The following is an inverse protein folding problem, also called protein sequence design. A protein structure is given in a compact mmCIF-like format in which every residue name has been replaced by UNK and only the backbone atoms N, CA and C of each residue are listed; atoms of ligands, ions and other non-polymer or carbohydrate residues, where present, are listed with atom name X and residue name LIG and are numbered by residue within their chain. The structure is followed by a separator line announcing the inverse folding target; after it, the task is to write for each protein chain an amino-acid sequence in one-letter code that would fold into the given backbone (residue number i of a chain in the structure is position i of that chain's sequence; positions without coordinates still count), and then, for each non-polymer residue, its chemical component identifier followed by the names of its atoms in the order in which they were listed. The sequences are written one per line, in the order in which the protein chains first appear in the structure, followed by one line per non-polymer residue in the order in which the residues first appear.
data_IF_445214926232
#
_entry.id   IF_445214926232
#
_cell.length_a   1.000
_cell.length_b   1.000
_cell.length_c   1.000
_cell.angle_alpha   90.00
_cell.angle_beta   90.00
_cell.angle_gamma   90.00
#
_symmetry.space_group_name_H-M   'P 1'
#
loop_
_entity.id
_entity.type
_entity.pdbx_description
1 polymer ?
#
# COMPACT_ATOMS: atom_id res chain seq x y z
N UNK A 1 15.24 25.75 -8.67
CA UNK A 1 14.32 25.10 -7.90
C UNK A 1 13.35 23.95 -8.74
N UNK A 2 13.29 22.82 -8.20
CA UNK A 2 12.12 21.83 -8.72
C UNK A 2 10.96 22.31 -7.82
N UNK A 3 9.79 21.99 -8.85
CA UNK A 3 8.20 22.40 -8.31
C UNK A 3 8.10 21.66 -7.25
N UNK A 4 8.56 20.56 -6.88
CA UNK A 4 8.73 19.74 -5.31
C UNK A 4 8.85 20.60 -4.71
N UNK A 5 10.24 21.13 -4.27
CA UNK A 5 10.47 21.91 -2.92
C UNK A 5 9.56 23.15 -3.11
N UNK A 6 8.90 23.55 -3.65
CA UNK A 6 7.76 24.62 -3.73
C UNK A 6 7.32 24.30 -3.23
N UNK A 7 6.03 23.31 -3.93
CA UNK A 7 4.86 22.76 -2.60
C UNK A 7 5.26 22.31 -1.05
N UNK A 8 6.53 21.66 -0.78
CA UNK A 8 6.54 21.58 0.52
C UNK A 8 7.04 22.79 1.01
N UNK A 9 8.03 23.94 1.02
CA UNK A 9 8.11 25.34 1.33
C UNK A 9 6.66 26.08 1.91
N UNK A 10 5.43 25.65 0.65
CA UNK A 10 4.71 26.57 0.79
C UNK A 10 3.79 25.43 2.15
N UNK A 11 3.77 24.51 2.23
CA UNK A 11 3.59 23.54 3.27
C UNK A 11 4.32 23.97 4.39
N UNK A 12 5.10 24.08 4.69
CA UNK A 12 5.95 24.65 6.58
C UNK A 12 5.35 25.85 6.39
N UNK A 13 5.30 26.75 5.30
CA UNK A 13 5.02 28.06 5.28
C UNK A 13 3.18 27.99 6.53
N UNK A 14 2.60 27.20 5.89
CA UNK A 14 1.05 27.24 6.42
C UNK A 14 1.21 26.94 7.62
N UNK A 15 2.06 25.41 7.99
CA UNK A 15 2.16 25.21 9.30
C UNK A 15 2.74 26.39 10.39
N UNK A 16 3.48 27.40 9.90
CA UNK A 16 4.21 28.41 10.63
C UNK A 16 2.94 29.40 10.88
N UNK A 17 2.20 29.50 10.35
CA UNK A 17 0.96 30.81 9.98
C UNK A 17 0.17 29.71 10.88
N UNK A 18 -0.48 28.69 10.66
CA UNK A 18 -1.34 27.73 11.87
C UNK A 18 -1.37 28.32 13.07
N UNK A 19 0.66 28.18 13.42
CA UNK A 19 0.76 27.87 14.66
C UNK A 19 0.77 29.35 15.33
N UNK A 20 1.09 30.54 14.56
CA UNK A 20 1.32 31.92 15.07
C UNK A 20 -0.14 32.23 15.21
N UNK A 21 -1.05 31.70 14.25
CA UNK A 21 -2.47 32.15 14.99
C UNK A 21 -2.68 31.99 16.30
N UNK A 22 -2.46 30.15 15.94
CA UNK A 22 -3.19 29.49 17.49
C UNK A 22 -2.78 30.45 18.98
N UNK A 23 -1.55 30.85 18.87
CA UNK A 23 -0.68 31.75 19.45
C UNK A 23 -1.74 33.16 20.29
N UNK A 24 -1.61 33.58 18.54
CA UNK A 24 -2.57 34.85 18.96
C UNK A 24 -4.23 34.96 19.13
N UNK A 25 -5.04 33.61 18.79
CA UNK A 25 -5.80 33.24 19.91
C UNK A 25 -6.34 33.43 20.88
N UNK A 26 -4.90 32.28 21.66
CA UNK A 26 -5.03 31.96 22.66
C UNK A 26 -4.40 33.59 23.60
N UNK A 27 -3.62 34.05 23.44
CA UNK A 27 -3.50 35.59 23.85
C UNK A 27 -4.63 36.24 23.98
N UNK A 28 -5.52 36.65 22.46
CA UNK A 28 -6.65 37.28 22.43
C UNK A 28 -7.80 37.05 23.70
N UNK A 29 -7.84 35.53 23.56
CA UNK A 29 -8.88 34.94 24.65
C UNK A 29 -8.47 35.28 26.08
N UNK A 30 -7.30 35.02 26.50
CA UNK A 30 -6.45 35.81 28.14
C UNK A 30 -7.24 37.18 27.94
N UNK A 31 -6.88 37.85 27.44
CA UNK A 31 -6.90 39.61 27.23
C UNK A 31 -8.08 39.79 27.29
N UNK A 32 -9.31 39.24 26.14
CA UNK A 32 -10.45 39.51 26.16
C UNK A 32 -11.19 39.29 27.43
N UNK A 33 -11.08 38.13 27.84
CA UNK A 33 -11.38 37.34 29.38
C UNK A 33 -11.24 38.09 30.72
N UNK A 34 -9.95 38.99 30.69
CA UNK A 34 -9.79 40.11 31.73
C UNK A 34 -10.60 40.95 31.40
N UNK A 35 -10.73 41.57 30.26
CA UNK A 35 -11.77 42.98 30.58
C UNK A 35 -13.11 42.55 30.57
N UNK A 36 -13.42 41.80 29.69
CA UNK A 36 -15.52 41.54 29.95
C UNK A 36 -15.58 40.70 31.44
N UNK A 37 -14.62 39.73 31.87
CA UNK A 37 -14.82 38.80 32.95
C UNK A 37 -16.18 37.68 32.68
N UNK A 38 -16.61 37.67 30.61
CA UNK A 38 -17.24 36.53 30.55
C UNK A 38 -16.70 35.53 30.46
N UNK A 39 -16.85 34.29 30.58
CA UNK A 39 -16.83 33.19 30.42
C UNK A 39 -17.29 32.77 28.53
N UNK A 40 -18.31 33.22 28.00
CA UNK A 40 -18.50 32.88 26.70
C UNK A 40 -17.59 33.73 25.97
N UNK A 41 -16.86 34.47 26.31
CA UNK A 41 -15.39 35.03 25.37
C UNK A 41 -14.21 33.79 25.29
N UNK A 42 -14.06 33.04 26.43
CA UNK A 42 -12.90 32.14 26.83
C UNK A 42 -13.92 30.86 25.71
N UNK A 43 -14.58 30.63 25.70
CA UNK A 43 -15.62 29.28 25.43
C UNK A 43 -15.39 29.48 23.44
N UNK A 44 -15.30 30.81 22.91
CA UNK A 44 -15.49 30.87 21.58
C UNK A 44 -13.84 30.49 21.27
N UNK A 45 -13.36 31.28 22.10
CA UNK A 45 -11.79 31.11 21.58
C UNK A 45 -11.12 29.80 22.27
N UNK A 46 -11.64 28.98 23.20
CA UNK A 46 -11.77 27.76 23.18
C UNK A 46 -11.75 27.15 22.00
N UNK A 47 -12.61 26.85 21.43
CA UNK A 47 -13.36 26.15 20.48
C UNK A 47 -12.69 26.19 19.28
N UNK A 48 -11.88 27.96 18.61
CA UNK A 48 -10.53 28.26 17.75
C UNK A 48 -9.70 27.58 17.98
N UNK A 49 -9.37 27.58 18.68
CA UNK A 49 -7.91 27.07 19.43
C UNK A 49 -8.13 25.03 19.11
N UNK A 50 -8.96 24.75 19.85
CA UNK A 50 -9.23 23.20 19.09
C UNK A 50 -8.78 23.54 17.81
N UNK A 51 -9.72 24.21 17.06
CA UNK A 51 -10.11 24.01 15.49
C UNK A 51 -8.56 24.11 14.99
N UNK A 52 -7.74 25.37 15.15
CA UNK A 52 -6.24 25.56 15.04
C UNK A 52 -5.10 24.28 15.25
N UNK A 53 -5.42 23.79 16.68
CA UNK A 53 -5.03 22.56 16.54
C UNK A 53 -4.83 21.23 16.01
N UNK A 54 -6.12 21.23 16.01
CA UNK A 54 -6.73 20.28 14.75
C UNK A 54 -6.10 20.19 13.20
N UNK A 55 -5.90 21.92 12.80
CA UNK A 55 -5.36 22.14 11.87
C UNK A 55 -4.04 22.23 11.77
N UNK A 56 -3.15 22.20 12.52
CA UNK A 56 -1.84 22.11 12.95
C UNK A 56 -1.83 20.34 12.94
N UNK A 57 -2.15 20.03 13.33
CA UNK A 57 -1.89 18.54 13.85
C UNK A 57 -1.70 17.74 12.07
N UNK A 58 -2.84 17.98 11.45
CA UNK A 58 -3.04 17.64 9.91
C UNK A 58 -2.18 18.44 9.02
N UNK A 59 -1.61 19.24 9.34
CA UNK A 59 -0.58 19.88 8.53
C UNK A 59 0.53 19.67 8.53
N UNK A 60 0.76 19.10 10.09
CA UNK A 60 2.23 18.38 10.14
C UNK A 60 2.47 16.79 9.34
N UNK A 61 1.37 16.24 9.46
CA UNK A 61 0.82 15.08 9.10
C UNK A 61 1.51 15.27 7.61
N UNK A 62 0.95 16.08 6.76
CA UNK A 62 1.09 16.12 5.31
C UNK A 62 2.42 16.42 5.52
N UNK A 63 2.98 17.63 5.81
CA UNK A 63 4.87 17.79 5.84
C UNK A 63 5.28 16.52 5.97
N UNK A 64 5.32 15.93 7.25
CA UNK A 64 5.73 14.57 7.40
C UNK A 64 6.33 13.75 6.22
N UNK A 65 4.54 13.05 6.00
CA UNK A 65 4.51 12.45 5.04
C UNK A 65 5.39 12.75 3.35
N UNK A 66 5.15 13.82 3.17
CA UNK A 66 5.68 14.47 1.64
C UNK A 66 7.34 14.82 1.92
N UNK A 67 7.93 14.86 2.77
CA UNK A 67 9.40 15.04 3.46
C UNK A 67 9.91 13.13 3.16
N UNK A 68 8.78 12.30 3.51
CA UNK A 68 9.21 10.93 3.35
C UNK A 68 9.19 10.56 2.05
N UNK A 69 8.55 10.78 1.37
CA UNK A 69 8.21 10.63 -0.30
C UNK A 69 9.57 11.22 -0.66
N UNK A 70 9.93 12.57 -0.67
CA UNK A 70 11.03 12.70 -0.78
C UNK A 70 12.18 12.60 -0.57
N UNK A 71 12.33 12.07 0.85
CA UNK A 71 13.52 11.75 1.22
C UNK A 71 14.12 10.62 0.61
N UNK A 72 13.14 9.36 0.43
CA UNK A 72 12.91 8.09 -0.06
C UNK A 72 13.22 8.15 -1.26
N UNK A 73 12.72 9.48 -2.62
CA UNK A 73 12.98 9.69 -3.95
C UNK A 73 14.39 9.92 -4.00
N UNK A 74 15.27 10.96 -2.91
CA UNK A 74 16.44 10.56 -3.03
C UNK A 74 17.62 9.76 -2.35
N UNK A 75 16.76 8.79 -2.18
CA UNK A 75 18.00 7.24 -1.91
C UNK A 75 18.53 7.89 0.24
N UNK A 76 17.53 9.00 0.77
CA UNK A 76 17.71 8.79 1.87
C UNK A 76 16.65 8.21 2.81
N UNK A 77 17.02 6.80 2.87
CA UNK A 77 16.07 5.88 3.51
C UNK A 77 15.36 6.18 4.57
N UNK A 78 17.00 6.25 5.65
CA UNK A 78 16.90 7.08 7.24
C UNK A 78 15.66 8.22 7.23
N UNK A 79 16.00 9.30 6.82
CA UNK A 79 14.86 10.39 6.95
C UNK A 79 13.52 9.98 6.30
N UNK A 80 13.41 9.44 5.58
CA UNK A 80 12.18 8.83 4.63
C UNK A 80 11.21 7.99 5.99
N UNK A 81 12.21 6.84 6.04
CA UNK A 81 11.49 5.96 7.09
C UNK A 81 11.06 6.85 8.40
N UNK A 82 11.97 7.39 9.03
CA UNK A 82 11.37 8.62 10.44
C UNK A 82 10.11 9.45 9.98
N UNK A 83 10.59 10.61 9.30
CA UNK A 83 9.20 11.04 8.51
C UNK A 83 7.98 10.24 8.45
N UNK A 84 7.96 9.04 8.02
CA UNK A 84 6.74 8.42 7.71
C UNK A 84 6.37 7.78 9.41
N UNK A 85 7.08 7.08 9.54
CA UNK A 85 6.70 7.00 10.93
C UNK A 85 6.27 8.01 11.82
N UNK A 86 6.54 8.87 11.56
CA UNK A 86 6.05 10.23 12.63
C UNK A 86 4.67 10.55 12.09
N UNK A 87 4.43 10.62 10.52
CA UNK A 87 3.23 10.86 10.25
C UNK A 87 2.05 10.26 10.68
N UNK A 88 2.55 8.74 10.33
CA UNK A 88 1.51 7.79 11.01
C UNK A 88 1.11 8.04 12.59
N UNK A 89 2.39 8.20 13.20
CA UNK A 89 2.08 8.23 14.63
C UNK A 89 1.18 9.63 14.92
N UNK A 90 1.16 11.06 14.33
CA UNK A 90 0.42 12.20 14.23
C UNK A 90 -0.66 11.80 13.86
N UNK A 91 -1.35 10.77 12.91
CA UNK A 91 -2.43 10.90 12.32
C UNK A 91 -3.35 10.39 13.75
N UNK A 92 -4.61 11.12 13.33
CA UNK A 92 -5.34 10.63 14.01
C UNK A 92 -6.89 9.99 13.65
N UNK A 93 -7.06 10.33 12.31
CA UNK A 93 -7.91 9.36 11.67
C UNK A 93 -7.70 8.05 11.44
N UNK A 94 -8.17 6.97 12.26
CA UNK A 94 -8.00 5.52 11.62
C UNK A 94 -7.71 5.40 10.31
N UNK A 95 -8.25 6.19 9.20
CA UNK A 95 -8.36 5.71 7.88
C UNK A 95 -6.70 6.06 7.14
N UNK A 96 -6.62 7.49 7.77
CA UNK A 96 -5.30 8.11 7.48
C UNK A 96 -4.10 7.50 8.26
N UNK A 97 -4.03 6.79 9.10
CA UNK A 97 -3.31 6.25 10.01
C UNK A 97 -2.83 4.97 9.46
N UNK A 98 -4.20 4.00 9.00
CA UNK A 98 -3.64 2.96 8.16
C UNK A 98 -2.83 3.05 7.44
N UNK A 99 -3.83 3.79 5.99
CA UNK A 99 -3.14 3.96 5.09
C UNK A 99 -1.18 4.33 5.17
N UNK A 100 -0.92 5.60 6.48
CA UNK A 100 0.86 5.78 6.42
C UNK A 100 0.98 4.92 7.36
N UNK A 101 0.80 3.78 7.74
CA UNK A 101 1.52 2.16 8.52
C UNK A 101 1.47 1.48 7.25
N UNK A 102 0.70 1.31 6.06
CA UNK A 102 1.15 0.91 4.95
C UNK A 102 1.43 1.29 4.35
N UNK A 103 1.84 2.37 3.87
CA UNK A 103 3.19 2.99 3.21
C UNK A 103 4.25 2.87 3.79
N UNK A 104 4.37 3.01 4.84
CA UNK A 104 5.75 2.61 6.07
C UNK A 104 5.79 1.06 5.49
N UNK A 105 5.50 0.01 5.64
CA UNK A 105 5.32 -1.41 4.98
C UNK A 105 5.63 -1.16 3.67
N UNK A 106 5.23 -0.22 2.76
CA UNK A 106 5.94 -0.49 1.03
C UNK A 106 7.55 0.19 1.12
N UNK A 107 7.75 0.95 2.14
CA UNK A 107 9.12 2.07 2.72
C UNK A 107 10.43 0.92 2.94
N UNK A 108 9.78 0.06 4.02
CA UNK A 108 10.35 -1.04 4.44
C UNK A 108 10.21 -2.22 3.40
N UNK A 109 9.77 -2.34 2.39
CA UNK A 109 9.63 -2.93 0.71
C UNK A 109 10.95 -2.70 0.20
N UNK A 110 11.26 -1.46 -0.15
CA UNK A 110 11.98 -0.89 -0.66
C UNK A 110 13.45 -1.21 0.11
N UNK A 111 13.59 -1.27 1.62
CA UNK A 111 14.93 -1.53 2.26
C UNK A 111 15.03 -2.74 2.00
N UNK A 112 14.28 -3.68 1.29
CA UNK A 112 14.07 -5.08 1.45
C UNK A 112 14.20 -6.20 3.00
N UNK A 113 13.23 -5.44 3.41
CA UNK A 113 13.54 -5.83 5.26
C UNK A 113 11.86 -6.02 5.39
N UNK A 114 11.48 -7.53 4.73
CA UNK A 114 10.29 -8.53 4.76
C UNK A 114 9.91 -8.70 6.24
N UNK A 115 10.41 -8.58 7.22
CA UNK A 115 10.08 -8.72 8.55
C UNK A 115 9.06 -7.59 8.82
N UNK A 116 9.56 -6.39 9.08
CA UNK A 116 9.40 -5.24 9.38
C UNK A 116 8.14 -5.01 8.10
N UNK A 117 8.60 -4.81 6.73
CA UNK A 117 7.18 -4.50 6.20
C UNK A 117 5.87 -5.23 6.30
N UNK A 118 6.02 -6.42 6.39
CA UNK A 118 4.95 -7.21 7.37
C UNK A 118 4.31 -6.95 8.80
N UNK A 119 5.37 -6.38 9.40
CA UNK A 119 4.76 -5.73 10.61
C UNK A 119 3.72 -4.41 10.78
N UNK A 120 4.44 -3.70 9.62
CA UNK A 120 3.85 -2.62 9.16
C UNK A 120 2.45 -2.76 8.41
N UNK A 121 2.78 -3.61 7.35
CA UNK A 121 1.00 -4.25 6.96
C UNK A 121 0.00 -4.80 7.95
N UNK A 122 0.56 -5.78 8.93
CA UNK A 122 -0.79 -6.07 10.29
C UNK A 122 -0.91 -5.07 10.79
N UNK A 123 -0.36 -3.87 10.86
CA UNK A 123 -0.49 -2.69 11.74
C UNK A 123 -1.89 -1.64 11.31
N UNK A 124 -1.59 -1.84 9.69
CA UNK A 124 -2.34 -1.10 8.85
C UNK A 124 -3.57 -1.67 9.00
N UNK A 125 -3.73 -3.20 8.25
CA UNK A 125 -4.90 -4.01 8.12
C UNK A 125 -6.30 -3.85 10.19
N UNK A 126 -4.99 -3.99 10.88
CA UNK A 126 -5.46 -4.32 12.48
C UNK A 126 -6.53 -2.57 12.84
N UNK A 127 -6.03 -1.91 12.12
CA UNK A 127 -6.32 -0.16 12.18
C UNK A 127 -7.72 -0.28 11.65
N UNK A 128 -7.29 -1.02 10.04
CA UNK A 128 -8.56 -0.52 9.15
C UNK A 128 -9.82 -1.83 9.61
N UNK A 129 -9.39 -2.50 10.00
CA UNK A 129 -10.48 -4.31 9.67
C UNK A 129 -10.47 -4.73 8.40
N UNK A 130 -10.21 -4.10 7.18
CA UNK A 130 -10.11 -4.15 5.86
C UNK A 130 -9.36 -3.99 5.03
N UNK A 131 -9.08 -4.73 3.90
CA UNK A 131 -8.24 -4.60 2.80
C UNK A 131 -8.68 -3.72 1.76
N UNK A 132 -10.11 -3.87 2.07
CA UNK A 132 -10.85 -2.87 0.69
C UNK A 132 -10.87 -1.02 1.18
N UNK A 133 -9.71 -0.67 0.47
CA UNK A 133 -9.49 0.83 -0.28
C UNK A 133 -9.35 2.10 0.38
N UNK A 134 -8.75 2.70 1.32
CA UNK A 134 -7.83 3.98 1.44
C UNK A 134 -8.51 4.90 0.80
N UNK A 135 -9.32 4.97 -0.70
CA UNK A 135 -8.80 6.02 -1.43
C UNK A 135 -8.65 6.69 -1.46
N UNK A 136 -8.55 7.95 -0.60
CA UNK A 136 -8.80 9.46 -0.07
C UNK A 136 -7.00 9.98 -0.13
N UNK A 137 -6.33 9.12 -0.13
CA UNK A 137 -4.44 9.33 0.40
C UNK A 137 -3.70 8.71 -0.61
N UNK A 138 -4.04 8.16 -1.26
CA UNK A 138 -2.46 7.49 -2.31
C UNK A 138 -2.79 7.14 -3.50
N UNK A 139 -1.56 8.38 -4.26
CA UNK A 139 -1.22 8.49 -5.68
C UNK A 139 -0.70 7.24 -6.30
N UNK A 140 -0.01 6.21 -5.20
CA UNK A 140 0.36 5.19 -5.90
C UNK A 140 -0.49 3.51 -5.60
N UNK A 141 0.01 2.62 -6.41
CA UNK A 141 0.01 1.41 -6.13
C UNK A 141 -0.85 0.81 -4.68
N UNK A 142 -2.11 0.46 -4.23
CA UNK A 142 -2.25 0.55 -3.22
C UNK A 142 -1.51 -0.61 -2.21
N UNK A 143 -1.54 -0.31 -1.08
CA UNK A 143 -0.71 -1.06 0.17
C UNK A 143 -0.87 -2.60 0.10
N UNK A 144 -1.84 -2.99 0.24
CA UNK A 144 -2.62 -4.33 0.40
C UNK A 144 -2.16 -5.13 -0.83
N UNK A 145 -1.92 -4.49 -1.92
CA UNK A 145 -1.06 -5.26 -3.34
C UNK A 145 0.48 -5.43 -2.59
N UNK A 146 1.22 -4.69 -2.18
CA UNK A 146 2.48 -4.92 -1.42
C UNK A 146 2.76 -5.68 -0.08
N UNK A 147 1.66 -5.63 0.46
CA UNK A 147 1.68 -6.74 1.77
C UNK A 147 0.92 -8.26 1.24
N UNK A 148 0.05 -8.23 0.03
CA UNK A 148 -0.72 -9.45 -0.37
C UNK A 148 0.80 -10.54 -1.26
N UNK A 149 1.99 -9.58 -1.73
CA UNK A 149 3.15 -9.83 -2.13
C UNK A 149 4.07 -10.73 -1.08
N UNK A 150 4.12 -9.72 -0.09
CA UNK A 150 4.93 -10.33 1.59
C UNK A 150 4.00 -11.33 1.87
N UNK A 151 2.99 -11.65 2.16
CA UNK A 151 2.35 -12.92 2.92
C UNK A 151 2.31 -13.95 1.72
N UNK A 152 2.39 -13.80 0.45
CA UNK A 152 2.16 -15.00 0.02
C UNK A 152 4.02 -15.60 -0.13
N UNK A 153 4.68 -14.72 0.09
CA UNK A 153 6.15 -15.14 0.13
C UNK A 153 6.57 -15.91 1.67
N UNK A 154 5.75 -15.11 2.56
CA UNK A 154 5.88 -15.55 4.13
C UNK A 154 5.17 -16.72 4.18
N UNK A 155 4.52 -17.19 3.44
CA UNK A 155 3.60 -18.60 3.57
C UNK A 155 1.90 -17.82 4.31
N UNK A 156 1.60 -16.77 4.66
CA UNK A 156 0.63 -16.40 4.95
C UNK A 156 -0.84 -16.41 4.27
N UNK A 157 -0.78 -17.33 3.70
CA UNK A 157 -2.18 -17.40 2.43
C UNK A 157 -3.47 -17.21 2.44
N UNK A 158 -4.01 -17.25 4.34
CA UNK A 158 -4.96 -16.68 4.36
C UNK A 158 -5.58 -15.16 4.46
N UNK A 159 -4.30 -14.55 4.77
CA UNK A 159 -4.24 -13.15 4.33
C UNK A 159 -4.42 -12.89 3.02
N UNK A 160 -3.66 -13.58 1.79
CA UNK A 160 -3.70 -13.49 0.57
C UNK A 160 -5.18 -13.83 -0.20
N UNK A 161 -6.03 -14.79 0.58
CA UNK A 161 -7.44 -14.79 0.20
C UNK A 161 -8.46 -13.62 0.80
N UNK A 162 -8.12 -12.98 1.83
CA UNK A 162 -8.84 -11.97 2.63
C UNK A 162 -8.17 -10.88 1.21
N UNK A 163 -7.59 -10.25 1.13
CA UNK A 163 -6.89 -9.56 0.18
C UNK A 163 -7.79 -9.93 -1.15
N UNK A 164 -7.81 -11.04 -1.53
CA UNK A 164 -8.17 -11.14 -2.96
C UNK A 164 -9.87 -10.77 -2.73
N UNK A 165 -10.73 -11.35 -1.94
CA UNK A 165 -11.93 -10.95 -1.64
C UNK A 165 -12.41 -9.55 -1.12
N UNK A 166 -11.50 -8.54 -0.13
CA UNK A 166 -11.80 -7.46 0.14
C UNK A 166 -11.50 -6.57 -1.30
N UNK A 167 -10.31 -6.60 -2.26
CA UNK A 167 -9.63 -5.97 -3.11
C UNK A 167 -10.62 -6.14 -4.58
N UNK A 168 -10.85 -7.09 -4.72
CA UNK A 168 -11.53 -8.09 -5.76
C UNK A 168 -10.23 -8.30 -6.75
N UNK A 169 -9.11 -8.55 -6.22
CA UNK A 169 -7.25 -8.70 -6.96
C UNK A 169 -7.19 -9.94 -6.75
N UNK A 170 -7.72 -11.34 -7.87
CA UNK A 170 -7.55 -12.77 -7.66
C UNK A 170 -6.14 -12.98 -7.97
N UNK A 171 -4.81 -12.08 -8.67
CA UNK A 171 -3.90 -12.86 -9.20
C UNK A 171 -3.03 -13.23 -8.42
N UNK A 172 -3.00 -12.70 -7.10
CA UNK A 172 -2.16 -13.33 -5.36
C UNK A 172 -2.85 -14.72 -4.97
N UNK A 173 -4.63 -14.61 -5.12
CA UNK A 173 -5.08 -16.07 -5.01
C UNK A 173 -4.78 -17.17 -5.40
N UNK A 174 -4.21 -16.82 -7.34
CA UNK A 174 -4.15 -17.92 -7.83
C UNK A 174 -2.91 -18.17 -7.77
N UNK A 175 -2.23 -17.82 -7.73
CA UNK A 175 -0.39 -17.88 -6.74
C UNK A 175 -0.40 -18.48 -5.90
N UNK A 176 -0.80 -17.84 -4.68
CA UNK A 176 -1.17 -18.85 -3.15
C UNK A 176 -1.28 -19.85 -3.66
N UNK A 177 -2.74 -20.27 -4.35
CA UNK A 177 -3.22 -21.72 -4.51
C UNK A 177 -2.43 -22.73 -5.24
N UNK A 178 -1.94 -22.06 -6.11
CA UNK A 178 -0.39 -22.71 -6.91
C UNK A 178 0.21 -23.37 -6.10
N UNK A 179 1.18 -22.49 -5.06
CA UNK A 179 1.93 -22.56 -3.99
C UNK A 179 1.33 -23.76 -3.59
N UNK A 180 0.73 -24.34 -2.77
CA UNK A 180 -0.35 -25.00 -1.94
C UNK A 180 -0.78 -26.04 -2.49
N UNK A 181 0.00 -25.80 -3.92
CA UNK A 181 -0.97 -27.43 -5.33
C UNK A 181 -2.04 -27.43 -5.06
N UNK A 182 -3.00 -26.30 -5.08
CA UNK A 182 -4.62 -26.62 -4.49
C UNK A 182 -5.05 -26.27 -5.85
N UNK A 183 -5.22 -26.80 -6.86
CA UNK A 183 -5.19 -26.76 -8.58
C UNK A 183 -6.42 -26.14 -8.57
N UNK A 184 -7.61 -27.13 -8.18
CA UNK A 184 -9.01 -26.38 -8.26
C UNK A 184 -9.02 -25.50 -7.88
N UNK A 185 -8.89 -25.10 -6.40
CA UNK A 185 -8.53 -23.49 -6.03
C UNK A 185 -8.17 -22.71 -6.95
N UNK A 186 -7.47 -23.03 -7.43
CA UNK A 186 -6.39 -21.94 -8.27
C UNK A 186 -7.11 -21.89 -9.70
N UNK A 187 -8.09 -22.58 -10.26
CA UNK A 187 -8.73 -22.35 -11.43
C UNK A 187 -9.79 -21.70 -11.02
N UNK A 188 -10.39 -22.16 -9.76
CA UNK A 188 -11.44 -21.23 -9.02
C UNK A 188 -11.40 -19.23 -9.27
N UNK A 189 -10.42 -19.05 -8.80
CA UNK A 189 -9.80 -17.84 -8.59
C UNK A 189 -9.35 -17.20 -9.97
N UNK A 190 -8.83 -18.53 -10.79
CA UNK A 190 -8.18 -17.77 -12.21
C UNK A 190 -9.29 -17.49 -13.28
N UNK A 191 -10.70 -18.17 -13.42
CA UNK A 191 -11.52 -17.86 -13.68
C UNK A 191 -11.99 -16.38 -13.56
N UNK A 192 -12.07 -15.96 -12.13
CA UNK A 192 -12.66 -15.01 -11.56
C UNK A 192 -11.66 -14.07 -12.35
N UNK A 193 -10.50 -13.60 -11.73
CA UNK A 193 -8.88 -13.29 -12.77
C UNK A 193 -9.19 -12.47 -13.57
N UNK A 194 -9.36 -13.83 -14.80
CA UNK A 194 -9.37 -13.32 -16.28
C UNK A 194 -10.83 -12.45 -16.53
N UNK A 195 -11.92 -12.85 -16.26
CA UNK A 195 -13.26 -11.97 -16.35
C UNK A 195 -12.79 -10.65 -15.80
N UNK A 196 -12.04 -10.56 -14.69
CA UNK A 196 -11.42 -8.99 -14.26
C UNK A 196 -10.47 -8.46 -15.19
N UNK A 197 -9.18 -9.46 -15.29
CA UNK A 197 -8.45 -8.60 -16.29
C UNK A 197 -7.77 -9.97 -17.38
N UNK A 198 -8.38 -9.49 -18.53
CA UNK A 198 -8.14 -10.96 -19.73
C UNK A 198 -6.74 -10.13 -20.32
N UNK A 199 -5.97 -10.49 -19.29
CA UNK A 199 -4.04 -10.40 -19.79
C UNK A 199 -3.12 -11.69 -19.95
N UNK A 200 -2.35 -11.56 -20.90
CA UNK A 200 -1.73 -12.83 -21.56
C UNK A 200 -1.06 -13.80 -19.83
N UNK A 201 -0.64 -12.91 -18.54
CA UNK A 201 -0.23 -13.67 -17.81
C UNK A 201 -1.41 -14.49 -16.61
N UNK A 202 -2.60 -13.72 -16.99
CA UNK A 202 -3.83 -14.43 -16.72
C UNK A 202 -3.91 -15.64 -17.11
N UNK A 203 -4.42 -16.08 -18.69
CA UNK A 203 -3.97 -16.54 -19.59
C UNK A 203 -2.84 -17.93 -19.06
N UNK A 204 -1.75 -17.61 -19.27
CA UNK A 204 -1.06 -18.59 -19.26
C UNK A 204 -0.14 -19.43 -17.59
N UNK A 205 -1.12 -18.59 -16.63
CA UNK A 205 -0.97 -18.77 -15.60
C UNK A 205 -2.13 -20.09 -15.28
N UNK A 206 -3.51 -19.94 -15.58
CA UNK A 206 -4.26 -20.77 -16.08
C UNK A 206 -4.59 -22.37 -16.95
N UNK A 207 -3.10 -21.54 -17.85
CA UNK A 207 -2.79 -22.87 -18.96
C UNK A 207 -1.78 -23.74 -17.88
N UNK A 208 -0.96 -23.17 -16.92
CA UNK A 208 -0.25 -24.13 -16.28
C UNK A 208 -1.54 -24.72 -15.24
N UNK A 209 -2.10 -24.36 -14.74
CA UNK A 209 -3.54 -25.30 -13.97
C UNK A 209 -4.23 -25.98 -14.53
N UNK A 210 -4.36 -26.08 -15.57
CA UNK A 210 -5.31 -27.27 -16.02
C UNK A 210 -4.18 -28.45 -16.48
N UNK A 211 -2.99 -27.82 -17.40
CA UNK A 211 -1.83 -29.20 -17.18
C UNK A 211 -1.78 -29.71 -16.12
N UNK A 212 -1.61 -29.02 -14.57
CA UNK A 212 -2.00 -29.89 -13.38
C UNK A 212 -2.73 -30.65 -13.28
N UNK A 213 -3.91 -30.44 -13.96
CA UNK A 213 -5.39 -30.87 -13.97
C UNK A 213 -5.52 -31.96 -15.02
N UNK A 214 -4.67 -32.37 -15.65
CA UNK A 214 -4.66 -33.04 -16.67
C UNK A 214 -5.87 -32.68 -17.92
N UNK A 215 -5.63 -31.22 -17.98
CA UNK A 215 -6.60 -30.94 -18.96
C UNK A 215 -6.25 -30.19 -20.24
N UNK A 216 -4.95 -30.94 -20.95
CA UNK A 216 -4.05 -30.63 -21.53
C UNK A 216 -4.86 -29.77 -22.94
N UNK A 217 -5.71 -30.10 -23.48
CA UNK A 217 -6.43 -29.17 -24.77
C UNK A 217 -7.10 -27.67 -24.18
N UNK A 218 -7.69 -27.71 -22.96
CA UNK A 218 -8.29 -26.59 -22.37
C UNK A 218 -6.29 -26.13 -21.82
N UNK A 219 -5.18 -26.20 -21.77
CA UNK A 219 -3.97 -25.87 -20.80
C UNK A 219 -3.33 -25.55 -22.98
N UNK A 220 -3.51 -25.81 -24.04
CA UNK A 220 -3.01 -25.10 -24.72
C UNK A 220 -3.99 -23.96 -25.58
N UNK A 221 -5.50 -24.50 -25.79
CA UNK A 221 -5.83 -23.18 -25.91
C UNK A 221 -5.81 -21.58 -24.77
N UNK A 222 -5.42 -21.99 -23.73
CA UNK A 222 -5.18 -21.19 -23.06
C UNK A 222 -3.28 -20.12 -23.22
N UNK A 223 -2.83 -21.11 -23.19
CA UNK A 223 -0.99 -20.71 -24.00
C UNK A 223 -1.52 -19.92 -25.65
N UNK A 224 -2.18 -20.53 -26.16
CA UNK A 224 -2.32 -19.72 -27.55
C UNK A 224 -3.29 -18.51 -27.01
N UNK A 225 -4.09 -18.53 -26.65
CA UNK A 225 -4.80 -17.06 -26.22
C UNK A 225 -3.33 -16.17 -25.73
N UNK A 226 -2.97 -16.52 -24.56
CA UNK A 226 -1.79 -15.52 -23.76
C UNK A 226 -0.62 -15.36 -24.69
N UNK A 227 -0.32 -16.22 -25.59
CA UNK A 227 1.03 -15.74 -26.67
C UNK A 227 0.15 -14.70 -27.97
N UNK A 228 -1.27 -14.90 -28.06
CA UNK A 228 -1.92 -13.95 -29.37
C UNK A 228 -1.79 -12.54 -28.66
N UNK A 229 -1.88 -12.61 -27.06
CA UNK A 229 -2.12 -10.95 -26.40
C UNK A 229 -0.52 -10.34 -26.56
N UNK A 230 0.44 -11.04 -26.60
CA UNK A 230 1.67 -10.63 -26.85
C UNK A 230 1.76 -9.99 -27.58
N UNK A 231 1.01 -10.08 -28.89
CA UNK A 231 1.71 -9.28 -30.06
C UNK A 231 2.41 -8.90 -30.52
N UNK A 232 3.49 -10.58 -31.28
CA UNK A 232 4.25 -11.00 -31.34
C UNK A 232 6.04 -10.42 -30.95
N UNK A 233 5.44 -9.84 -29.50
CA UNK A 233 6.57 -9.79 -28.74
C UNK A 233 7.16 -10.71 -27.81
N UNK A 234 8.67 -11.23 -28.59
CA UNK A 234 9.22 -12.53 -28.07
C UNK A 234 9.88 -12.79 -26.82
N UNK A 235 9.66 -11.74 -25.83
CA UNK A 235 10.24 -11.56 -24.96
C UNK A 235 9.00 -12.14 -24.04
N UNK A 236 7.83 -11.56 -23.95
CA UNK A 236 6.75 -11.77 -23.27
C UNK A 236 6.10 -13.26 -24.30
N UNK A 237 6.28 -13.82 -25.39
CA UNK A 237 6.30 -14.90 -25.64
C UNK A 237 6.56 -16.13 -24.81
N UNK A 238 8.04 -15.85 -24.46
CA UNK A 238 8.80 -16.16 -24.08
C UNK A 238 8.38 -16.62 -22.48
N UNK A 239 8.03 -15.68 -21.78
CA UNK A 239 7.84 -15.68 -20.86
C UNK A 239 6.51 -16.42 -20.76
N UNK A 240 5.60 -16.33 -20.78
CA UNK A 240 4.08 -16.99 -21.22
C UNK A 240 4.68 -18.26 -20.93
N UNK A 241 5.49 -18.82 -21.85
CA UNK A 241 5.52 -20.13 -22.75
C UNK A 241 6.78 -20.94 -21.17
N UNK A 242 7.56 -19.49 -20.85
CA UNK A 242 8.29 -20.01 -19.24
C UNK A 242 6.84 -20.08 -17.83
N UNK A 243 5.97 -19.81 -17.82
CA UNK A 243 4.80 -19.62 -16.69
C UNK A 243 4.41 -20.90 -16.59
N UNK A 244 4.58 -21.57 -17.95
CA UNK A 244 3.40 -23.03 -18.02
C UNK A 244 4.18 -24.16 -17.34
N UNK A 245 5.81 -23.94 -16.66
CA UNK A 245 6.65 -24.96 -16.43
C UNK A 245 6.73 -24.81 -14.70
N UNK A 246 6.74 -26.07 -13.85
CA UNK A 246 7.39 -25.69 -12.50
C UNK A 246 8.18 -25.00 -11.97
N UNK A 247 9.47 -24.90 -12.89
CA UNK A 247 10.49 -24.53 -12.40
C UNK A 247 10.82 -23.10 -12.40
N UNK A 248 9.49 -22.35 -13.29
CA UNK A 248 9.31 -21.18 -13.18
C UNK A 248 9.06 -20.97 -11.47
N UNK A 249 7.66 -21.39 -10.73
CA UNK A 249 6.89 -21.20 -10.35
C UNK A 249 8.11 -21.06 -8.28
N UNK A 250 9.03 -22.58 -8.74
CA UNK A 250 9.97 -22.54 -7.66
C UNK A 250 10.99 -21.26 -7.93
N UNK A 251 11.29 -21.06 -8.29
CA UNK A 251 12.25 -19.87 -8.75
C UNK A 251 12.09 -18.67 -8.59
N UNK A 252 10.75 -18.66 -8.95
CA UNK A 252 9.84 -16.94 -8.72
C UNK A 252 9.39 -16.96 -7.12
N UNK A 253 9.18 -17.95 -6.43
CA UNK A 253 8.98 -17.88 -4.76
C UNK A 253 10.48 -17.35 -3.90
N UNK A 254 11.64 -18.44 -4.57
CA UNK A 254 12.82 -18.67 -3.99
C UNK A 254 13.46 -17.60 -4.17
N UNK A 255 13.38 -16.42 -5.22
CA UNK A 255 14.29 -15.38 -5.45
C UNK A 255 13.94 -14.49 -4.51
N UNK A 256 12.06 -14.18 -4.62
CA UNK A 256 11.36 -13.14 -3.95
C UNK A 256 11.94 -13.36 -2.39
N UNK A 257 11.38 -14.74 -1.81
CA UNK A 257 12.09 -14.60 -0.18
C UNK A 257 13.31 -14.41 -0.14
N UNK A 258 14.41 -15.09 -0.94
CA UNK A 258 15.88 -14.05 -0.39
C UNK A 258 15.82 -12.59 -0.59
N UNK A 259 15.47 -12.30 -1.49
CA UNK A 259 15.14 -10.57 -1.45
C UNK A 259 14.70 -9.73 -0.44
N UNK A 260 14.07 -10.51 0.22
CA UNK A 260 13.01 -9.58 1.30
C UNK A 260 13.94 -10.48 2.66
N UNK A 261 14.44 -10.82 2.50
CA UNK A 261 14.80 -11.44 3.57
C UNK A 261 13.89 -12.31 4.70
N UNK A 262 13.11 -13.20 3.93
CA UNK A 262 11.97 -14.45 4.39
C UNK A 262 12.85 -15.73 3.82
N UNK A 263 13.69 -16.19 3.71
CA UNK A 263 14.26 -17.26 3.29
C UNK A 263 14.78 -18.07 4.97
N UNK A 264 14.08 -18.53 5.40
CA UNK A 264 14.44 -19.50 6.35
C UNK A 264 16.25 -20.06 6.29
#
# INVERSE_FOLDING_TARGET
MTGVNFIQNALYLAVYLIFICLIGVLFYGVKKYKQEKRLGSIFVTALVSIFLFFMLNQAAVVCLYSQSLLSIGNYNNSAGINCSLWAARLAIFPEQKSALYGELGKNYMILQDGKKAIEYFDKAYKINGSYAYSDNFSILVSWPFFAGILYLLNGDYDKVYEIAKDTNSYGMAVTASIMQKDYKKALAYSNMNIRRSPIAINYSSRSYIHKKLNQDKLAEGDLQKAVSLCKCNTRCIALQKERTKDSYWLSYAAKKKKKYGLAK
#
